data_IF_881054435888
#
_entry.id   IF_881054435888
#
_cell.length_a   1.000
_cell.length_b   1.000
_cell.length_c   1.000
_cell.angle_alpha   90.00
_cell.angle_beta   90.00
_cell.angle_gamma   90.00
#
_symmetry.space_group_name_H-M   'P 1'
#
loop_
_entity.id
_entity.type
_entity.pdbx_description
1 polymer ?
#
# COMPACT_ATOMS: atom_id res chain seq x y z
N UNK A 1 -62.24 -16.94 15.50
CA UNK A 1 -60.80 -15.96 15.03
C UNK A 1 -59.45 -16.16 15.84
N UNK A 2 -59.62 -16.64 17.33
CA UNK A 2 -58.83 -15.77 18.00
C UNK A 2 -57.60 -17.23 18.01
N UNK A 3 -58.16 -18.47 17.79
CA UNK A 3 -57.10 -19.12 17.19
C UNK A 3 -55.88 -19.38 16.10
N UNK A 4 -56.81 -18.05 15.06
CA UNK A 4 -55.86 -18.14 13.82
C UNK A 4 -54.93 -17.55 14.02
N UNK A 5 -55.33 -16.20 14.71
CA UNK A 5 -53.88 -15.37 15.26
C UNK A 5 -53.10 -15.69 16.08
N UNK A 6 -53.11 -16.61 16.65
CA UNK A 6 -52.16 -17.09 17.67
C UNK A 6 -50.98 -17.93 16.90
N UNK A 7 -51.91 -18.87 15.38
CA UNK A 7 -51.06 -19.42 14.76
C UNK A 7 -49.82 -18.49 13.68
N UNK A 8 -50.79 -17.53 13.18
CA UNK A 8 -49.99 -16.50 12.44
C UNK A 8 -48.82 -15.54 13.09
N UNK A 9 -49.23 -15.76 14.58
CA UNK A 9 -47.73 -15.01 15.08
C UNK A 9 -47.04 -16.07 15.48
N UNK A 10 -47.01 -17.13 15.81
CA UNK A 10 -45.85 -18.48 16.11
C UNK A 10 -45.39 -18.79 14.63
N UNK A 11 -45.85 -18.76 13.76
CA UNK A 11 -45.28 -18.89 12.24
C UNK A 11 -44.19 -17.74 11.84
N UNK A 12 -44.66 -16.20 12.31
CA UNK A 12 -44.08 -15.40 12.21
C UNK A 12 -42.58 -15.19 13.01
N UNK A 13 -42.88 -15.83 14.10
CA UNK A 13 -41.74 -15.92 15.03
C UNK A 13 -40.75 -16.55 15.15
N UNK A 14 -41.10 -18.10 14.16
CA UNK A 14 -40.26 -19.15 13.47
C UNK A 14 -39.53 -18.89 12.79
N UNK A 15 -40.23 -18.02 11.70
CA UNK A 15 -39.24 -17.50 10.27
C UNK A 15 -38.07 -16.47 10.39
N UNK A 16 -38.73 -15.60 11.27
CA UNK A 16 -38.04 -14.09 11.69
C UNK A 16 -36.45 -14.96 11.46
N UNK A 17 -35.95 -15.79 12.92
CA UNK A 17 -34.18 -15.60 12.87
C UNK A 17 -33.51 -16.45 11.57
N UNK A 18 -34.03 -17.13 10.41
CA UNK A 18 -33.99 -17.11 9.42
C UNK A 18 -32.96 -16.07 8.18
N UNK A 19 -33.41 -15.28 7.89
CA UNK A 19 -33.52 -14.66 7.03
C UNK A 19 -32.68 -13.03 7.35
N UNK A 20 -32.94 -12.94 8.86
CA UNK A 20 -31.56 -12.20 9.01
C UNK A 20 -29.89 -12.23 8.86
N UNK A 21 -30.21 -13.71 9.50
CA UNK A 21 -28.70 -13.81 10.07
C UNK A 21 -28.25 -14.11 8.73
N UNK A 22 -28.74 -14.59 7.44
CA UNK A 22 -28.33 -15.07 6.33
C UNK A 22 -27.96 -13.38 5.61
N UNK A 23 -28.78 -12.67 5.86
CA UNK A 23 -28.40 -11.68 4.86
C UNK A 23 -27.08 -10.98 5.91
N UNK A 24 -27.07 -10.92 6.97
CA UNK A 24 -26.02 -10.08 7.47
C UNK A 24 -24.80 -10.73 7.19
N UNK A 25 -24.87 -12.26 7.22
CA UNK A 25 -23.92 -13.26 6.99
C UNK A 25 -23.11 -12.70 5.17
N UNK A 26 -24.21 -12.13 4.44
CA UNK A 26 -24.17 -12.11 2.61
C UNK A 26 -23.34 -11.08 2.92
N UNK A 27 -23.92 -9.89 3.31
CA UNK A 27 -23.55 -8.37 3.36
C UNK A 27 -22.08 -8.22 3.90
N UNK A 28 -21.91 -9.07 5.27
CA UNK A 28 -20.49 -8.94 5.94
C UNK A 28 -19.57 -9.81 5.25
N UNK A 29 -19.96 -10.87 4.23
CA UNK A 29 -18.90 -11.38 3.24
C UNK A 29 -18.49 -10.86 2.09
N UNK A 30 -19.29 -9.92 1.32
CA UNK A 30 -19.61 -9.18 0.16
C UNK A 30 -18.80 -8.27 0.64
N UNK A 31 -19.09 -7.45 1.81
CA UNK A 31 -17.74 -6.18 2.37
C UNK A 31 -16.68 -6.27 2.37
N UNK A 32 -16.42 -7.58 3.59
CA UNK A 32 -14.80 -8.59 3.12
C UNK A 32 -14.38 -8.73 1.94
N UNK A 33 -15.16 -9.32 1.05
CA UNK A 33 -14.43 -9.99 -0.32
C UNK A 33 -14.07 -8.41 -1.03
N UNK A 34 -15.27 -7.37 -0.86
CA UNK A 34 -14.70 -6.05 -1.78
C UNK A 34 -13.31 -5.53 -1.07
N UNK A 35 -13.36 -5.26 0.41
CA UNK A 35 -12.04 -4.55 1.13
C UNK A 35 -11.33 -5.18 0.58
N UNK A 36 -10.68 -6.85 1.05
CA UNK A 36 -9.90 -7.92 0.14
C UNK A 36 -9.47 -7.63 -1.02
N UNK A 37 -10.12 -7.28 -2.19
CA UNK A 37 -9.85 -6.83 -3.57
C UNK A 37 -9.25 -5.17 -3.29
N UNK A 38 -10.02 -4.44 -2.88
CA UNK A 38 -8.96 -3.38 -2.61
C UNK A 38 -7.57 -3.45 -2.19
N UNK A 39 -7.23 -3.95 -1.24
CA UNK A 39 -6.21 -4.42 -0.34
C UNK A 39 -5.27 -4.75 -1.29
N UNK A 40 -5.79 -5.94 -2.29
CA UNK A 40 -4.88 -6.56 -3.07
C UNK A 40 -4.38 -5.72 -4.49
N UNK A 41 -5.29 -4.77 -4.80
CA UNK A 41 -4.95 -3.80 -5.60
C UNK A 41 -3.61 -2.75 -5.22
N UNK A 42 -4.18 -2.81 -3.93
CA UNK A 42 -3.10 -1.30 -3.15
C UNK A 42 -1.68 -1.92 -3.05
N UNK A 43 -1.59 -3.28 -3.03
CA UNK A 43 -0.44 -4.21 -2.93
C UNK A 43 0.04 -4.20 -4.24
N UNK A 44 -0.41 -4.30 -5.38
CA UNK A 44 0.06 -4.65 -6.97
C UNK A 44 1.04 -3.40 -6.74
N UNK A 45 0.28 -2.28 -6.62
CA UNK A 45 0.48 -0.80 -7.11
C UNK A 45 1.62 -0.66 -6.60
N UNK A 46 1.88 -0.94 -5.15
CA UNK A 46 3.01 -0.69 -4.83
C UNK A 46 4.70 -1.83 -4.85
N UNK A 47 3.79 -2.94 -5.35
CA UNK A 47 5.03 -3.93 -5.87
C UNK A 47 5.39 -3.35 -6.83
N UNK A 48 4.60 -2.99 -8.19
CA UNK A 48 4.48 -2.07 -9.41
C UNK A 48 5.61 -0.69 -9.35
N UNK A 49 5.34 -0.19 -7.76
CA UNK A 49 6.65 0.67 -7.79
C UNK A 49 7.59 0.42 -7.02
N UNK A 50 7.99 -0.57 -6.59
CA UNK A 50 9.30 -1.10 -5.99
C UNK A 50 10.11 -1.66 -7.54
N UNK A 51 9.11 -2.24 -8.21
CA UNK A 51 10.31 -2.77 -9.41
C UNK A 51 10.94 -1.33 -10.14
N UNK A 52 9.92 -0.42 -10.20
CA UNK A 52 10.50 0.49 -10.75
C UNK A 52 11.55 1.45 -9.92
N UNK A 53 11.25 1.19 -8.90
CA UNK A 53 12.29 1.90 -8.00
C UNK A 53 14.32 1.33 -7.93
N UNK A 54 13.15 -0.13 -8.70
CA UNK A 54 14.86 -0.79 -8.56
C UNK A 54 15.46 -0.78 -9.98
N UNK A 55 14.80 -0.64 -10.70
CA UNK A 55 14.88 0.45 -12.19
C UNK A 55 15.86 1.18 -12.05
N UNK A 56 14.91 2.29 -11.40
CA UNK A 56 15.80 3.85 -11.56
C UNK A 56 16.87 3.71 -10.42
N UNK A 57 17.14 2.82 -9.53
CA UNK A 57 18.58 2.85 -8.46
C UNK A 57 19.74 1.97 -9.70
N UNK A 58 19.27 1.75 -10.87
CA UNK A 58 20.10 0.51 -11.70
C UNK A 58 20.56 2.56 -12.57
N UNK A 59 19.84 2.66 -13.34
CA UNK A 59 19.99 4.35 -13.63
C UNK A 59 20.62 5.49 -12.98
N UNK A 60 20.49 5.50 -11.76
CA UNK A 60 21.38 6.22 -10.81
C UNK A 60 22.63 6.01 -10.55
N UNK A 61 22.93 4.25 -9.92
CA UNK A 61 24.38 4.04 -10.34
C UNK A 61 25.17 4.03 -11.90
N UNK A 62 24.58 3.64 -12.05
CA UNK A 62 25.08 4.01 -13.87
C UNK A 62 25.54 5.70 -14.11
N UNK A 63 24.79 6.52 -13.60
CA UNK A 63 25.32 7.58 -13.51
C UNK A 63 25.94 8.16 -13.15
N UNK A 64 26.48 7.78 -11.71
CA UNK A 64 27.56 7.97 -10.77
C UNK A 64 29.15 7.27 -11.33
N UNK A 65 29.01 5.90 -11.61
CA UNK A 65 30.06 4.89 -12.27
C UNK A 65 30.77 5.36 -13.82
N UNK A 66 29.73 6.02 -14.62
CA UNK A 66 29.66 6.18 -15.85
C UNK A 66 30.32 7.60 -15.96
N UNK A 67 29.83 8.57 -15.04
CA UNK A 67 29.77 10.05 -15.34
C UNK A 67 28.87 10.35 -15.77
N UNK A 68 27.81 9.93 -16.50
CA UNK A 68 27.19 10.32 -16.97
C UNK A 68 26.62 12.25 -17.06
N UNK A 69 26.11 11.82 -18.46
CA UNK A 69 26.03 13.37 -18.61
C UNK A 69 24.87 14.30 -18.22
N UNK A 70 24.83 15.66 -17.82
CA UNK A 70 23.70 16.11 -17.00
C UNK A 70 22.51 16.03 -17.34
N UNK A 71 22.75 15.71 -18.83
CA UNK A 71 20.94 15.61 -19.06
C UNK A 71 20.49 13.94 -18.78
N UNK A 72 21.23 13.30 -18.76
CA UNK A 72 20.52 11.76 -18.39
C UNK A 72 20.89 12.06 -17.09
N UNK A 73 21.33 12.37 -16.13
CA UNK A 73 20.90 12.98 -14.75
C UNK A 73 19.63 13.66 -14.56
N UNK A 74 19.68 14.93 -14.99
CA UNK A 74 18.11 15.22 -15.18
C UNK A 74 16.91 14.43 -15.73
N UNK A 75 17.17 13.60 -16.65
CA UNK A 75 15.81 12.81 -17.03
C UNK A 75 15.93 12.11 -16.03
N UNK A 76 16.90 11.28 -15.30
CA UNK A 76 16.82 10.14 -13.94
C UNK A 76 16.32 10.62 -12.47
N UNK A 77 16.02 12.18 -12.39
CA UNK A 77 15.34 12.92 -11.50
C UNK A 77 14.17 13.02 -11.66
N UNK A 78 14.06 13.46 -13.09
CA UNK A 78 12.74 13.88 -13.50
C UNK A 78 11.51 12.39 -13.10
N UNK A 79 12.08 11.44 -13.38
CA UNK A 79 11.66 9.90 -13.34
C UNK A 79 11.49 9.59 -11.82
N UNK A 80 12.48 9.91 -11.20
CA UNK A 80 12.16 9.84 -9.56
C UNK A 80 11.35 10.56 -9.03
N UNK A 81 10.63 11.84 -9.61
CA UNK A 81 10.19 12.73 -9.21
C UNK A 81 8.59 12.30 -9.40
N UNK A 82 8.38 11.53 -10.69
CA UNK A 82 7.35 11.10 -11.54
C UNK A 82 6.83 9.97 -10.52
N UNK A 83 7.67 9.56 -10.34
CA UNK A 83 7.28 8.33 -9.19
C UNK A 83 7.07 8.60 -8.04
N UNK A 84 7.44 9.75 -7.41
CA UNK A 84 7.19 9.96 -6.62
C UNK A 84 5.76 10.81 -6.00
N UNK A 85 5.33 11.52 -7.35
CA UNK A 85 4.29 11.75 -7.08
C UNK A 85 2.93 11.11 -7.28
N UNK A 86 2.63 9.77 -7.88
CA UNK A 86 2.48 8.47 -7.67
C UNK A 86 2.38 8.00 -6.31
N UNK A 87 3.30 7.89 -5.90
CA UNK A 87 3.40 7.46 -4.43
C UNK A 87 2.91 8.24 -3.41
N UNK A 88 2.44 9.80 -3.74
CA UNK A 88 1.73 10.95 -2.93
C UNK A 88 0.81 10.33 -2.93
N UNK A 89 -0.06 10.15 -4.61
CA UNK A 89 -1.48 10.31 -4.61
C UNK A 89 -2.05 8.82 -4.04
N UNK A 90 -1.14 7.76 -3.92
CA UNK A 90 -1.51 6.06 -3.58
C UNK A 90 -1.28 6.76 -1.88
N UNK A 91 -0.46 7.28 -1.44
CA UNK A 91 -0.71 7.41 0.09
C UNK A 91 -1.96 8.04 0.56
N UNK A 92 -2.52 9.07 -0.26
CA UNK A 92 -3.93 9.80 0.18
C UNK A 92 -4.74 9.00 0.06
N UNK A 93 -5.16 8.19 -1.16
CA UNK A 93 -5.89 6.96 -1.06
C UNK A 93 -5.73 5.86 0.15
N UNK A 94 -4.61 5.74 0.55
CA UNK A 94 -4.49 4.89 1.43
C UNK A 94 -4.60 5.40 2.97
N UNK A 95 -4.68 6.92 3.26
CA UNK A 95 -4.54 7.48 4.30
C UNK A 95 -6.35 6.93 4.81
N UNK A 96 -7.03 7.36 3.84
CA UNK A 96 -8.42 7.66 3.78
C UNK A 96 -8.81 6.56 3.82
N UNK A 97 -8.56 5.37 3.10
CA UNK A 97 -8.70 3.90 3.36
C UNK A 97 -8.85 3.41 4.87
N UNK A 98 -7.58 4.00 5.03
CA UNK A 98 -7.39 3.70 6.96
C UNK A 98 -8.42 4.03 7.88
N UNK A 99 -8.60 5.07 7.77
CA UNK A 99 -9.06 6.38 8.32
C UNK A 99 -10.72 5.36 8.56
N UNK A 100 -11.12 5.22 7.29
CA UNK A 100 -12.76 4.72 7.01
C UNK A 100 -12.77 3.48 7.83
N UNK A 101 -11.69 2.21 7.97
CA UNK A 101 -11.82 1.17 8.30
C UNK A 101 -11.31 0.87 9.05
N UNK A 102 -10.56 1.79 9.98
CA UNK A 102 -10.40 1.54 11.45
C UNK A 102 -10.60 2.13 13.17
N UNK A 103 -11.59 3.40 12.44
CA UNK A 103 -11.57 4.38 13.57
C UNK A 103 -10.81 5.00 14.15
N UNK A 104 -9.67 4.17 14.31
CA UNK A 104 -8.27 4.48 15.09
C UNK A 104 -7.39 4.13 14.30
N UNK A 105 -6.18 4.97 13.86
CA UNK A 105 -5.35 4.83 12.69
C UNK A 105 -4.10 3.20 13.73
N UNK A 106 -4.41 3.23 14.87
CA UNK A 106 -3.57 1.92 15.45
C UNK A 106 -4.36 0.22 15.09
N UNK A 107 -5.69 0.17 14.43
CA UNK A 107 -6.41 -0.66 14.48
C UNK A 107 -6.70 -1.74 13.23
N UNK A 108 -6.09 -1.14 12.13
CA UNK A 108 -5.99 -1.85 10.73
C UNK A 108 -4.57 -2.51 10.44
N UNK A 109 -3.80 -3.26 10.69
CA UNK A 109 -2.75 -3.48 10.47
C UNK A 109 -2.19 -3.62 8.95
N UNK A 110 -2.89 -4.20 8.21
CA UNK A 110 -3.03 -4.62 6.80
C UNK A 110 -2.53 -3.07 6.15
N UNK A 111 -3.77 -2.14 6.40
CA UNK A 111 -3.72 -0.65 6.15
C UNK A 111 -2.45 0.10 6.38
N UNK A 112 -1.97 -0.60 7.59
CA UNK A 112 -0.64 0.55 8.47
C UNK A 112 0.34 0.04 7.92
N UNK A 113 0.58 -1.03 7.42
CA UNK A 113 1.76 -1.75 6.65
C UNK A 113 1.53 -1.31 5.36
N UNK A 114 0.50 -1.26 4.37
CA UNK A 114 0.67 -0.78 3.18
C UNK A 114 1.02 0.92 3.08
N UNK A 115 0.70 1.73 3.87
CA UNK A 115 1.10 2.76 4.62
C UNK A 115 2.71 3.28 4.51
N UNK A 116 3.17 2.06 5.61
CA UNK A 116 4.49 2.06 5.71
C UNK A 116 5.90 1.78 4.02
N UNK A 117 4.24 0.25 3.77
CA UNK A 117 5.65 -0.14 2.66
C UNK A 117 5.58 1.42 1.47
N UNK A 118 4.77 2.11 1.14
CA UNK A 118 4.33 3.36 0.48
C UNK A 118 5.45 4.79 1.16
N UNK A 119 5.45 4.52 2.66
CA UNK A 119 6.26 5.48 2.88
C UNK A 119 8.16 5.02 2.73
N UNK A 120 8.43 3.96 2.94
CA UNK A 120 10.24 3.37 2.46
C UNK A 120 9.85 3.24 0.93
N UNK A 121 8.94 3.27 -0.10
CA UNK A 121 9.28 3.68 -1.48
C UNK A 121 9.83 5.12 -1.78
N UNK A 122 8.85 5.90 -0.87
CA UNK A 122 9.50 7.65 -1.58
C UNK A 122 10.31 8.02 -0.23
N UNK A 123 11.33 7.14 0.52
CA UNK A 123 12.31 7.42 1.26
C UNK A 123 13.35 6.59 0.72
N UNK A 124 13.00 5.30 -0.19
CA UNK A 124 14.29 5.14 -1.64
C UNK A 124 14.44 6.18 -2.31
N UNK A 125 13.36 6.59 -2.46
CA UNK A 125 13.71 7.76 -3.86
C UNK A 125 14.34 9.14 -3.28
N UNK A 126 14.32 9.48 -2.37
CA UNK A 126 14.41 10.26 -1.92
C UNK A 126 15.98 9.97 -1.50
N UNK A 127 16.79 8.87 -1.03
CA UNK A 127 17.71 9.06 -1.53
C UNK A 127 18.62 8.98 -2.55
N UNK A 128 17.71 7.95 -3.69
CA UNK A 128 18.16 8.04 -4.96
C UNK A 128 18.77 9.35 -5.22
N UNK A 129 17.36 10.27 -5.32
CA UNK A 129 18.12 11.88 -5.48
C UNK A 129 19.63 12.21 -4.29
N UNK A 130 19.52 12.28 -3.39
CA UNK A 130 20.41 12.26 -2.52
C UNK A 130 21.64 11.96 -2.85
N UNK A 131 21.61 10.84 -3.41
CA UNK A 131 23.08 10.36 -4.36
C UNK A 131 23.60 10.96 -5.73
N UNK A 132 22.43 11.11 -6.38
CA UNK A 132 22.78 11.92 -7.57
C UNK A 132 23.02 13.50 -7.39
N UNK A 133 22.76 14.21 -6.62
CA UNK A 133 22.97 15.62 -5.57
C UNK A 133 24.51 15.58 -5.25
N UNK A 134 24.66 14.42 -4.46
CA UNK A 134 26.07 14.69 -3.29
C UNK A 134 27.04 14.42 -4.77
N UNK A 135 28.50 15.04 -3.76
CA UNK A 135 29.22 14.97 -4.78
C UNK A 135 30.77 14.46 -3.85
N UNK A 136 30.17 14.18 -2.56
CA UNK A 136 31.71 13.95 -1.35
C UNK A 136 31.25 12.71 -1.60
N UNK A 137 32.00 11.90 -1.55
CA UNK A 137 32.04 10.00 -1.67
C UNK A 137 31.45 10.16 0.10
N UNK A 138 31.89 9.95 0.83
CA UNK A 138 31.54 9.73 2.17
C UNK A 138 29.69 9.94 2.21
N UNK A 139 29.47 10.85 2.13
CA UNK A 139 28.08 11.31 1.75
C UNK A 139 26.72 10.58 1.11
N UNK A 140 28.03 10.42 -0.39
CA UNK A 140 27.32 9.42 -1.29
C UNK A 140 26.87 7.84 -0.65
N UNK A 141 27.72 7.40 -0.32
CA UNK A 141 27.41 6.11 0.73
C UNK A 141 26.72 6.28 2.20
N UNK A 142 26.52 7.49 2.47
CA UNK A 142 25.49 7.65 3.39
C UNK A 142 23.94 7.24 2.88
N UNK A 143 24.12 7.75 1.93
CA UNK A 143 22.74 8.37 1.00
C UNK A 143 22.55 6.40 0.26
N UNK A 144 23.46 6.05 -0.36
CA UNK A 144 23.24 4.47 -0.68
C UNK A 144 23.08 3.83 0.49
N UNK A 145 23.54 3.74 1.93
CA UNK A 145 23.22 3.03 3.00
C UNK A 145 21.76 3.34 3.38
N UNK A 146 21.05 4.67 3.11
CA UNK A 146 19.68 5.47 3.02
C UNK A 146 18.59 4.47 2.20
N UNK A 147 19.47 4.20 1.24
CA UNK A 147 18.35 3.99 -0.32
C UNK A 147 18.35 2.14 0.04
N UNK A 148 19.32 1.56 0.04
CA UNK A 148 18.96 0.12 0.67
C UNK A 148 18.47 -0.52 1.71
N UNK A 149 18.49 0.74 2.94
CA UNK A 149 17.91 0.13 4.48
C UNK A 149 16.15 0.39 4.09
N UNK A 150 16.00 1.85 3.12
CA UNK A 150 14.53 1.78 2.66
C UNK A 150 14.12 1.23 2.04
N UNK A 151 14.58 0.07 1.18
CA UNK A 151 14.28 -0.18 -0.24
C UNK A 151 13.80 -1.65 0.83
N UNK A 152 14.95 -2.38 1.56
CA UNK A 152 14.92 -3.55 2.49
C UNK A 152 13.49 -3.21 3.05
N UNK A 153 13.13 -2.85 4.08
CA UNK A 153 11.90 -2.21 4.51
C UNK A 153 10.88 -2.47 3.62
N UNK A 154 11.19 -1.71 2.28
CA UNK A 154 9.75 -1.95 1.97
C UNK A 154 9.55 -3.51 1.51
N UNK A 155 10.29 -3.84 0.84
CA UNK A 155 10.50 -5.32 0.21
C UNK A 155 10.08 -6.21 1.44
N UNK A 156 10.09 -6.30 2.75
CA UNK A 156 10.08 -6.85 4.19
C UNK A 156 8.31 -6.88 4.20
N UNK A 157 8.11 -5.44 4.08
CA UNK A 157 6.77 -5.45 4.19
C UNK A 157 5.81 -5.69 3.38
N UNK A 158 5.95 -5.36 2.03
CA UNK A 158 5.26 -5.99 0.90
C UNK A 158 4.83 -7.69 0.99
N UNK A 159 5.97 -8.55 1.60
CA UNK A 159 6.24 -9.62 1.35
C UNK A 159 5.13 -10.07 2.67
N UNK A 160 5.43 -9.34 3.63
CA UNK A 160 4.14 -9.66 4.72
C UNK A 160 2.96 -9.36 4.13
N UNK A 161 2.62 -8.50 3.67
CA UNK A 161 1.51 -8.13 3.19
C UNK A 161 0.79 -9.12 2.20
N UNK A 162 1.60 -9.47 1.68
CA UNK A 162 1.08 -10.82 0.53
C UNK A 162 0.71 -11.95 1.28
N UNK A 163 1.62 -12.16 2.38
CA UNK A 163 0.91 -13.74 3.02
C UNK A 163 -0.23 -13.25 4.09
N UNK A 164 -0.44 -11.91 4.18
CA UNK A 164 -1.80 -11.58 4.83
C UNK A 164 -3.18 -11.30 3.96
N UNK A 165 -2.72 -10.98 2.97
CA UNK A 165 -3.96 -10.38 2.08
C UNK A 165 -4.19 -11.73 1.11
N UNK A 166 -4.69 -12.67 1.74
CA UNK A 166 -5.20 -14.21 0.84
C UNK A 166 -6.68 -13.81 0.08
#
# INVERSE_FOLDING_TARGET
>A
MKKVLTFIIIFTILFIPIFNKTSYYTYAESNLIQQRHKEKNYLKELENIQKQIYILSSNVLKCIIEKSDETYKDKTIKDIKFIKTQIRQLRVELIAYHQSKSGNIEKNPISLALLNASNYCSMSLSYLVCLLDEQVVSNQNDCLQGYYFSKYQADQTLMWLENQIK
#
